data_IF_532582363047
#
_entry.id   IF_532582363047
#
_cell.length_a   1.000
_cell.length_b   1.000
_cell.length_c   1.000
_cell.angle_alpha   90.00
_cell.angle_beta   90.00
_cell.angle_gamma   90.00
#
_symmetry.space_group_name_H-M   'P 1'
#
loop_
_entity.id
_entity.type
_entity.pdbx_description
1 polymer ?
#
# COMPACT_ATOMS: atom_id res chain seq x y z
N UNK A 1 12.37 6.17 -14.77
CA UNK A 1 11.38 6.00 -13.48
C UNK A 1 10.12 5.71 -14.52
N UNK A 2 9.50 4.54 -14.45
CA UNK A 2 8.18 3.83 -14.68
C UNK A 2 7.69 3.87 -13.57
N UNK A 3 6.03 4.11 -13.97
CA UNK A 3 5.16 3.95 -12.67
C UNK A 3 4.28 3.67 -13.42
N UNK A 4 3.65 2.18 -13.04
CA UNK A 4 2.31 1.58 -13.12
C UNK A 4 1.22 1.78 -12.31
N UNK A 5 -0.08 2.18 -12.56
CA UNK A 5 -1.18 2.03 -11.99
C UNK A 5 -1.78 0.71 -11.91
N UNK A 6 -2.23 -0.37 -10.91
CA UNK A 6 -2.66 -1.36 -10.83
C UNK A 6 -4.16 -1.32 -10.60
N UNK A 7 -4.87 -0.32 -10.44
CA UNK A 7 -6.35 -0.10 -10.43
C UNK A 7 -6.99 -0.65 -11.74
N UNK A 8 -7.86 -1.72 -11.11
CA UNK A 8 -8.86 -2.64 -11.47
C UNK A 8 -7.74 -4.18 -12.11
N UNK A 9 -6.50 -3.97 -12.37
CA UNK A 9 -5.70 -4.99 -12.46
C UNK A 9 -5.86 -6.29 -11.72
N UNK A 10 -6.26 -5.95 -10.69
CA UNK A 10 -6.43 -6.37 -9.20
C UNK A 10 -7.02 -8.13 -9.46
N UNK A 11 -7.89 -7.82 -10.64
CA UNK A 11 -8.49 -9.13 -10.32
C UNK A 11 -7.61 -10.87 -11.67
N UNK A 12 -6.35 -9.80 -11.91
CA UNK A 12 -5.91 -11.09 -12.55
C UNK A 12 -4.46 -11.23 -12.11
N UNK A 13 -4.57 -12.15 -10.87
CA UNK A 13 -3.76 -12.49 -9.83
C UNK A 13 -2.55 -12.65 -10.58
N UNK A 14 -1.86 -13.51 -12.00
CA UNK A 14 -0.85 -13.62 -13.07
C UNK A 14 -0.30 -12.25 -13.61
N UNK A 15 -0.52 -11.23 -13.88
CA UNK A 15 -0.41 -9.78 -14.05
C UNK A 15 -0.13 -9.37 -12.78
N UNK A 16 -0.57 -9.09 -11.87
CA UNK A 16 -0.49 -8.44 -10.52
C UNK A 16 1.14 -8.99 -10.05
N UNK A 17 1.37 -10.29 -9.93
CA UNK A 17 2.79 -11.19 -9.40
C UNK A 17 3.65 -10.64 -10.48
N UNK A 18 3.35 -10.81 -11.89
CA UNK A 18 4.45 -10.61 -12.93
C UNK A 18 5.16 -8.84 -12.46
N UNK A 19 4.18 -7.62 -12.29
CA UNK A 19 4.55 -6.26 -11.79
C UNK A 19 5.59 -6.24 -10.24
N UNK A 20 4.40 -6.72 -9.52
CA UNK A 20 5.34 -7.54 -8.09
C UNK A 20 6.55 -7.90 -8.09
N UNK A 21 6.96 -8.73 -9.51
CA UNK A 21 8.30 -9.33 -9.27
C UNK A 21 9.22 -8.69 -9.95
N UNK A 22 8.79 -7.62 -11.36
CA UNK A 22 9.68 -7.14 -11.38
C UNK A 22 10.19 -5.35 -10.88
N UNK A 23 8.94 -5.13 -10.22
CA UNK A 23 8.86 -3.94 -9.29
C UNK A 23 9.92 -3.27 -8.37
N UNK A 24 10.11 -2.54 -8.41
CA UNK A 24 11.92 -1.64 -7.57
C UNK A 24 11.92 -1.05 -5.96
N UNK A 25 10.60 -0.75 -6.10
CA UNK A 25 9.69 -0.30 -5.40
C UNK A 25 7.67 -0.21 -5.49
N UNK A 26 7.49 -0.15 -4.19
CA UNK A 26 5.74 0.14 -3.89
C UNK A 26 5.49 1.27 -3.48
N UNK A 27 4.19 1.60 -4.28
CA UNK A 27 3.47 2.37 -3.16
C UNK A 27 2.14 1.45 -2.81
N UNK A 28 1.64 1.54 -1.37
CA UNK A 28 0.37 1.30 -1.11
C UNK A 28 -0.50 2.14 -0.59
N UNK A 29 -1.65 2.35 -1.20
CA UNK A 29 -2.51 3.13 -0.79
C UNK A 29 -3.85 2.98 -0.08
N UNK A 30 -4.04 3.22 0.88
CA UNK A 30 -5.44 3.56 1.76
C UNK A 30 -6.10 4.88 1.79
N UNK A 31 -7.58 4.59 1.79
CA UNK A 31 -8.36 5.74 1.63
C UNK A 31 -8.60 5.86 3.35
N UNK A 32 -8.42 7.23 3.85
CA UNK A 32 -8.62 7.87 4.86
C UNK A 32 -10.40 7.72 5.33
N UNK A 33 -11.21 7.63 4.48
CA UNK A 33 -12.50 7.55 4.75
C UNK A 33 -13.00 6.01 4.41
N UNK A 34 -11.97 5.30 4.22
CA UNK A 34 -12.52 3.45 3.87
C UNK A 34 -11.80 2.85 5.08
N UNK A 35 -12.31 2.31 6.40
CA UNK A 35 -11.32 1.68 6.96
C UNK A 35 -10.69 0.17 6.55
N UNK A 36 -11.57 -0.30 5.65
CA UNK A 36 -11.69 -1.60 5.13
C UNK A 36 -10.19 -1.58 4.52
N UNK A 37 -10.20 -0.76 3.74
CA UNK A 37 -8.37 -0.36 2.57
C UNK A 37 -7.27 -0.60 3.40
N UNK A 38 -7.45 0.08 4.78
CA UNK A 38 -6.12 0.43 6.32
C UNK A 38 -5.90 -1.15 6.09
N UNK A 39 -6.98 -1.78 6.65
CA UNK A 39 -6.88 -3.31 7.35
C UNK A 39 -5.91 -3.79 6.36
N UNK A 40 -6.96 -4.30 4.94
CA UNK A 40 -6.20 -4.92 3.56
C UNK A 40 -4.27 -4.49 3.42
N UNK A 41 -4.02 -3.14 4.15
CA UNK A 41 -2.40 -3.29 3.66
C UNK A 41 -1.27 -4.35 4.65
N UNK A 42 -1.84 -4.79 5.18
CA UNK A 42 -1.05 -5.98 5.76
C UNK A 42 -0.88 -7.34 4.68
N UNK A 43 -2.62 -7.61 4.41
CA UNK A 43 -2.57 -8.62 3.40
C UNK A 43 -1.86 -8.20 2.17
N UNK A 44 -1.86 -6.93 1.31
CA UNK A 44 -0.66 -6.32 0.38
C UNK A 44 0.76 -6.53 0.56
N UNK A 45 1.03 -5.86 1.95
CA UNK A 45 2.48 -6.55 2.48
C UNK A 45 3.04 -7.65 2.18
N UNK A 46 1.88 -8.43 2.54
CA UNK A 46 2.57 -10.04 2.85
C UNK A 46 2.38 -10.78 0.79
N UNK A 47 1.46 -10.13 0.32
CA UNK A 47 1.72 -10.67 -1.21
C UNK A 47 2.94 -10.10 -1.57
N UNK A 48 3.04 -8.89 -1.56
CA UNK A 48 4.84 -8.19 -2.19
C UNK A 48 5.71 -9.54 -1.83
N UNK A 49 5.73 -9.35 -0.32
CA UNK A 49 6.96 -9.84 0.24
C UNK A 49 7.35 -11.14 -0.15
N UNK A 50 6.29 -11.94 -0.20
CA UNK A 50 5.94 -13.47 -0.63
C UNK A 50 6.62 -13.32 -2.37
N UNK A 51 5.89 -12.68 -3.12
CA UNK A 51 6.52 -12.66 -4.96
C UNK A 51 7.98 -11.90 -4.83
N UNK A 52 8.04 -10.95 -4.30
CA UNK A 52 9.93 -10.94 -3.87
C UNK A 52 10.75 -11.98 -3.26
N UNK A 53 10.49 -12.72 -2.56
CA UNK A 53 11.17 -13.62 -1.84
C UNK A 53 12.02 -12.83 -1.27
N UNK A 54 13.60 -13.61 -1.55
CA UNK A 54 14.39 -12.92 -1.10
C UNK A 54 15.12 -11.46 -1.21
N UNK A 55 14.56 -10.67 -2.16
CA UNK A 55 14.92 -9.03 -2.33
C UNK A 55 14.11 -8.72 -2.26
N UNK A 56 13.95 -8.24 -0.79
CA UNK A 56 12.82 -6.74 -0.28
C UNK A 56 13.57 -5.60 -1.17
N UNK A 57 11.93 -5.29 -1.78
CA UNK A 57 11.71 -3.82 -2.32
C UNK A 57 11.45 -2.79 -0.96
N UNK A 58 11.91 -1.44 -1.28
CA UNK A 58 10.69 -0.46 -0.45
C UNK A 58 9.38 -0.07 -0.54
N UNK A 59 8.53 -0.32 0.18
CA UNK A 59 7.16 0.30 0.46
C UNK A 59 6.66 1.08 0.78
N UNK A 60 6.64 2.37 0.46
CA UNK A 60 5.65 3.68 0.64
C UNK A 60 4.22 3.31 1.10
N UNK A 61 3.90 3.79 2.38
CA UNK A 61 2.22 3.53 2.44
C UNK A 61 1.74 5.37 2.00
N UNK A 62 0.92 5.19 1.59
CA UNK A 62 0.00 6.64 1.34
C UNK A 62 -1.16 6.99 1.86
N UNK A 63 -1.45 7.39 2.55
CA UNK A 63 -3.05 7.83 3.31
C UNK A 63 -3.84 8.63 2.44
N UNK A 64 -4.62 8.22 1.50
CA UNK A 64 -5.53 9.08 0.39
C UNK A 64 -6.55 9.92 1.25
N UNK A 65 -7.54 10.53 -0.28
CA UNK A 65 -8.75 11.64 0.28
C UNK A 65 -8.77 12.19 1.30
N UNK A 66 -7.48 13.23 1.77
CA UNK A 66 -7.20 13.92 3.25
C UNK A 66 -8.33 14.79 3.27
N UNK A 67 -8.70 15.42 1.70
CA UNK A 67 -9.89 16.72 1.54
C UNK A 67 -11.39 16.37 2.35
N UNK A 68 -11.48 14.96 2.54
CA UNK A 68 -12.41 14.31 2.58
C UNK A 68 -12.78 14.08 4.51
N UNK A 69 -12.05 15.52 5.16
CA UNK A 69 -11.62 14.80 6.48
C UNK A 69 -12.91 14.41 7.51
N UNK A 70 -14.26 15.43 7.16
CA UNK A 70 -15.28 14.95 7.76
C UNK A 70 -16.04 13.43 7.46
N UNK A 71 -15.71 12.73 6.58
CA UNK A 71 -15.72 11.31 6.76
C UNK A 71 -14.58 10.48 7.03
N UNK A 72 -13.59 10.96 7.61
CA UNK A 72 -12.41 10.69 8.21
C UNK A 72 -12.61 9.20 8.88
N UNK A 73 -12.40 7.71 8.60
CA UNK A 73 -12.58 6.47 9.50
C UNK A 73 -11.35 6.32 10.41
N UNK A 74 -9.91 6.49 9.42
CA UNK A 74 -8.52 6.31 9.67
C UNK A 74 -7.89 7.65 10.74
N UNK A 75 -7.66 7.37 11.60
CA UNK A 75 -6.80 8.24 12.22
C UNK A 75 -5.32 8.49 11.81
N UNK A 76 -4.46 9.95 12.13
CA UNK A 76 -3.32 9.86 12.03
C UNK A 76 -2.44 9.14 12.78
N UNK A 77 -2.49 8.70 14.22
CA UNK A 77 -2.47 8.11 15.14
C UNK A 77 -2.19 6.71 14.77
N UNK A 78 -3.85 6.28 14.11
CA UNK A 78 -3.10 4.98 13.78
C UNK A 78 -2.72 4.68 12.25
N UNK A 79 -2.14 5.60 11.64
CA UNK A 79 -1.42 5.34 10.15
C UNK A 79 -0.25 5.36 10.62
N UNK A 80 0.06 6.20 11.80
CA UNK A 80 1.62 6.31 11.77
C UNK A 80 2.11 5.10 12.92
N UNK A 81 1.06 4.25 13.72
CA UNK A 81 1.10 3.23 14.35
C UNK A 81 1.88 1.82 13.61
N UNK A 82 0.78 2.21 12.37
CA UNK A 82 1.47 0.99 11.35
C UNK A 82 2.57 0.68 10.93
N UNK A 83 3.22 2.40 10.47
CA UNK A 83 4.60 1.95 9.67
C UNK A 83 5.20 2.08 10.69
N UNK A 84 5.63 1.88 11.88
CA UNK A 84 6.85 1.81 12.93
C UNK A 84 7.50 0.49 12.68
N UNK A 85 6.75 -0.04 11.67
CA UNK A 85 7.26 -1.55 11.48
C UNK A 85 8.13 -2.02 9.83
N UNK A 86 9.46 -1.14 10.02
CA UNK A 86 10.14 -0.99 9.38
C UNK A 86 9.85 -0.07 8.02
N UNK A 87 10.12 0.80 7.79
CA UNK A 87 10.92 1.75 6.53
C UNK A 87 9.76 2.13 5.40
N UNK A 88 8.79 2.44 5.81
CA UNK A 88 7.47 3.15 4.94
C UNK A 88 7.17 4.85 5.75
N UNK A 89 7.63 5.57 4.54
CA UNK A 89 6.95 6.63 4.62
C UNK A 89 5.63 6.82 4.79
N UNK A 90 5.09 7.53 5.13
CA UNK A 90 3.69 8.58 5.38
C UNK A 90 4.01 10.15 5.31
N UNK A 91 3.03 10.26 4.02
CA UNK A 91 2.85 11.53 3.66
C UNK A 91 1.46 11.59 4.38
N UNK A 92 1.47 12.71 4.75
CA UNK A 92 0.04 13.09 5.45
C UNK A 92 -0.94 13.77 4.58
#
# INVERSE_FOLDING_TARGET
>A
LEILDTAGTEQFASMRDLYIKNGHGFIVMYSLTNHQTFQDIASMRNVISRVKGSQPAPILLVANKLDLDCQREVSTAEGKLFVRVRSVLTLP
#
